data_IF_101795770758
#
_entry.id   IF_101795770758
#
_cell.length_a   1.000
_cell.length_b   1.000
_cell.length_c   1.000
_cell.angle_alpha   90.00
_cell.angle_beta   90.00
_cell.angle_gamma   90.00
#
_symmetry.space_group_name_H-M   'P 1'
#
loop_
_entity.id
_entity.type
_entity.pdbx_description
1 polymer ?
#
# COMPACT_ATOMS: atom_id res chain seq x y z
N UNK A 1 15.07 4.27 -3.64
CA UNK A 1 13.78 4.62 -4.02
C UNK A 1 12.83 3.71 -2.46
N UNK A 2 11.29 4.87 -2.00
CA UNK A 2 10.82 4.20 -1.21
C UNK A 2 9.37 5.13 -1.18
N UNK A 3 8.13 4.50 -0.57
CA UNK A 3 6.67 5.70 -0.98
C UNK A 3 6.48 5.36 0.64
N UNK A 4 5.27 6.26 1.05
CA UNK A 4 4.83 6.38 2.40
C UNK A 4 3.54 5.54 1.89
N UNK A 5 2.94 4.63 2.53
CA UNK A 5 1.66 4.33 2.13
C UNK A 5 0.71 4.82 2.43
N UNK A 6 -0.28 5.01 1.52
CA UNK A 6 -1.84 5.72 2.45
C UNK A 6 -2.47 5.17 3.60
N UNK A 7 -1.93 4.25 3.89
CA UNK A 7 -2.53 3.62 5.17
C UNK A 7 -1.21 2.74 5.60
N UNK A 8 -1.52 2.33 7.36
CA UNK A 8 -0.40 1.34 7.20
C UNK A 8 -0.41 -0.15 7.17
N UNK A 9 0.20 -1.49 6.70
CA UNK A 9 0.40 -2.59 6.97
C UNK A 9 -0.77 -3.12 7.80
N UNK A 10 -1.84 -3.92 7.61
CA UNK A 10 -2.36 -4.41 9.05
C UNK A 10 -2.58 -6.07 8.89
N UNK A 11 -2.29 -6.86 9.88
CA UNK A 11 -2.58 -8.38 10.21
C UNK A 11 -3.95 -8.83 9.63
N UNK A 12 -4.99 -8.18 10.19
CA UNK A 12 -6.39 -8.61 9.84
C UNK A 12 -6.60 -8.23 8.54
N UNK A 13 -6.01 -7.29 7.66
CA UNK A 13 -5.66 -7.36 6.29
C UNK A 13 -5.37 -8.34 6.09
N UNK A 14 -4.31 -9.63 6.23
CA UNK A 14 -3.71 -10.58 5.54
C UNK A 14 -2.12 -9.36 5.01
N UNK A 15 -1.81 -8.54 5.61
CA UNK A 15 -0.37 -7.97 4.99
C UNK A 15 0.63 -8.08 5.71
N UNK A 16 0.21 -8.63 7.39
CA UNK A 16 1.37 -9.10 8.27
C UNK A 16 1.21 -10.20 9.23
N UNK A 17 2.05 -10.69 9.76
CA UNK A 17 1.47 -11.21 10.58
C UNK A 17 1.17 -11.36 11.65
N UNK A 18 0.66 -11.89 13.25
CA UNK A 18 0.07 -11.22 14.58
C UNK A 18 1.54 -10.66 14.67
N UNK A 19 2.82 -11.15 14.57
CA UNK A 19 4.04 -10.44 15.03
C UNK A 19 4.87 -9.40 14.49
N UNK A 20 4.01 -8.90 13.38
CA UNK A 20 4.47 -7.56 12.44
C UNK A 20 5.60 -8.43 11.28
N UNK A 21 5.75 -9.52 10.92
CA UNK A 21 6.15 -10.16 9.92
C UNK A 21 5.49 -9.89 8.80
N UNK A 22 6.11 -8.94 7.36
CA UNK A 22 5.41 -8.77 6.08
C UNK A 22 5.04 -9.98 5.73
N UNK A 23 3.94 -10.53 5.15
CA UNK A 23 3.53 -11.22 4.38
C UNK A 23 4.04 -11.32 2.65
N UNK A 24 4.86 -11.01 2.21
CA UNK A 24 5.31 -10.72 0.92
C UNK A 24 4.64 -11.09 -0.31
N UNK A 25 4.06 -12.33 -0.51
CA UNK A 25 3.44 -12.77 -1.39
C UNK A 25 1.42 -11.77 -1.27
N UNK A 26 1.24 -11.35 -0.41
CA UNK A 26 0.19 -10.69 -0.45
C UNK A 26 0.32 -9.33 -0.18
N UNK A 27 1.34 -8.83 -0.44
CA UNK A 27 1.83 -7.49 -0.70
C UNK A 27 1.81 -7.42 -1.91
N UNK A 28 3.05 -8.16 -2.89
CA UNK A 28 3.13 -8.49 -4.12
C UNK A 28 2.29 -8.34 -4.83
N UNK A 29 0.87 -9.11 -4.58
CA UNK A 29 -0.76 -9.11 -5.23
C UNK A 29 -1.49 -7.78 -4.88
N UNK A 30 -1.21 -7.17 -3.78
CA UNK A 30 -2.14 -5.71 -3.41
C UNK A 30 -1.59 -4.75 -4.01
N UNK A 31 -0.77 -4.49 -3.41
CA UNK A 31 0.43 -3.17 -3.83
C UNK A 31 1.02 -3.31 -5.39
N UNK A 32 0.83 -4.25 -6.39
CA UNK A 32 1.53 -4.78 -7.78
C UNK A 32 1.93 -2.83 -8.52
N UNK A 33 0.76 -2.71 -8.70
CA UNK A 33 0.98 -1.06 -9.30
C UNK A 33 2.40 -0.17 -8.55
N UNK A 34 1.87 0.18 -7.01
CA UNK A 34 2.62 0.82 -6.33
C UNK A 34 4.18 0.32 -6.86
N UNK A 35 4.59 -1.44 -6.47
CA UNK A 35 5.79 -1.85 -6.38
C UNK A 35 6.29 -1.72 -7.76
N UNK A 36 5.67 -1.65 -8.85
CA UNK A 36 6.09 -1.21 -10.28
C UNK A 36 6.14 -0.19 -10.44
N UNK A 37 5.46 0.91 -10.07
CA UNK A 37 6.20 2.12 -10.47
C UNK A 37 7.41 2.33 -9.00
N UNK A 38 7.40 1.73 -7.91
CA UNK A 38 8.82 2.11 -7.75
C UNK A 38 9.72 1.39 -8.32
N UNK A 39 9.79 0.76 -9.00
CA UNK A 39 10.59 0.40 -9.86
C UNK A 39 11.19 0.89 -11.38
N UNK A 40 9.98 1.71 -11.60
CA UNK A 40 10.01 2.17 -13.15
C UNK A 40 10.77 3.83 -13.00
N UNK A 41 10.71 4.44 -13.84
CA UNK A 41 11.00 6.12 -14.28
C UNK A 41 10.25 6.88 -13.60
N UNK A 42 9.00 6.81 -13.04
CA UNK A 42 7.92 7.62 -12.82
C UNK A 42 8.20 7.98 -11.14
N UNK A 43 7.76 9.28 -10.81
CA UNK A 43 7.84 9.95 -9.78
C UNK A 43 6.67 10.04 -9.10
N UNK A 44 5.75 9.68 -9.01
CA UNK A 44 4.74 9.48 -8.70
C UNK A 44 3.24 8.30 -8.99
N UNK A 45 2.96 8.12 -8.12
CA UNK A 45 1.17 7.21 -8.61
C UNK A 45 0.08 7.79 -7.70
N UNK A 46 -1.11 7.79 -8.60
CA UNK A 46 -2.31 8.07 -8.25
C UNK A 46 -3.01 6.81 -7.90
N UNK A 47 -3.46 7.06 -6.40
CA UNK A 47 -4.62 6.18 -5.91
C UNK A 47 -5.19 6.45 -5.63
N UNK A 48 -6.56 4.92 -6.21
CA UNK A 48 -8.33 5.44 -5.96
C UNK A 48 -8.35 3.95 -5.60
N UNK A 49 -8.46 3.88 -4.08
CA UNK A 49 -8.58 2.85 -3.42
C UNK A 49 -9.94 2.93 -2.71
N UNK A 50 -10.87 2.27 -2.29
CA UNK A 50 -11.63 1.56 -1.14
C UNK A 50 -10.97 0.93 0.54
N UNK A 51 -10.28 1.94 1.40
CA UNK A 51 -10.25 1.19 2.57
C UNK A 51 -11.42 0.80 3.67
N UNK A 52 -11.43 -0.77 4.01
CA UNK A 52 -12.61 -1.16 4.83
C UNK A 52 -11.53 -1.36 6.18
N UNK A 53 -12.37 -0.24 6.87
CA UNK A 53 -12.40 -0.48 8.26
C UNK A 53 -12.48 -1.60 8.88
N UNK A 54 -11.60 -2.09 10.32
CA UNK A 54 -12.21 -2.89 11.75
C UNK A 54 -13.56 -2.86 11.80
N UNK A 55 -14.41 -1.79 12.08
CA UNK A 55 -15.84 -1.05 12.46
C UNK A 55 -16.63 -1.26 11.10
N UNK A 56 -16.55 -1.54 9.90
CA UNK A 56 -17.18 -2.06 8.98
C UNK A 56 -17.10 -0.67 7.89
N UNK A 57 -16.88 0.48 8.55
CA UNK A 57 -16.85 1.52 7.17
C UNK A 57 -15.99 0.95 6.41
N UNK A 58 -16.21 1.98 5.82
CA UNK A 58 -15.71 1.80 3.88
C UNK A 58 -15.14 3.73 3.78
N UNK A 59 -14.00 3.77 3.18
CA UNK A 59 -13.58 4.83 2.98
C UNK A 59 -13.17 4.59 1.79
N UNK A 60 -13.27 5.74 0.54
CA UNK A 60 -12.61 6.00 -0.63
C UNK A 60 -11.48 6.82 -0.33
N UNK A 61 -10.38 6.58 -0.74
CA UNK A 61 -9.32 7.39 -0.43
C UNK A 61 -8.77 7.38 -2.07
N UNK A 62 -8.68 8.86 -2.43
CA UNK A 62 -7.89 9.30 -3.80
C UNK A 62 -6.97 10.06 -3.29
N UNK A 63 -5.56 10.13 -3.52
CA UNK A 63 -4.40 10.51 -3.33
C UNK A 63 -3.08 9.77 -4.32
N UNK A 64 -2.58 11.46 -4.53
CA UNK A 64 -1.30 11.04 -5.04
C UNK A 64 0.32 10.95 -3.89
N UNK A 65 0.70 9.75 -4.49
CA UNK A 65 1.97 9.03 -3.84
C UNK A 65 2.99 9.42 -3.95
N UNK A 66 3.86 9.93 -3.65
CA UNK A 66 5.39 10.38 -4.21
C UNK A 66 6.28 9.19 -4.09
N UNK A 67 7.12 8.62 -5.24
CA UNK A 67 8.35 8.28 -4.98
C UNK A 67 9.51 8.91 -4.57
N UNK A 68 10.46 8.59 -3.59
CA UNK A 68 11.62 9.54 -3.23
C UNK A 68 12.76 8.79 -3.03
N UNK A 69 14.03 9.49 -3.17
CA UNK A 69 14.77 8.82 -3.51
C UNK A 69 15.64 8.78 -1.97
N UNK A 70 16.58 7.75 -1.78
CA UNK A 70 17.41 7.88 -0.72
C UNK A 70 18.70 8.54 -0.81
#
# INVERSE_FOLDING_TARGET
KFILLYKALDADDGELTRTLKVRRKVIAQKYADIIETLYSDRNEIDIDTVIHFQDGGKQRIQTTVKVENI
#
